data_IF_850596771892
#
_entry.id   IF_850596771892
#
_cell.length_a   1.000
_cell.length_b   1.000
_cell.length_c   1.000
_cell.angle_alpha   90.00
_cell.angle_beta   90.00
_cell.angle_gamma   90.00
#
_symmetry.space_group_name_H-M   'P 1'
#
loop_
_entity.id
_entity.type
_entity.pdbx_description
1 polymer ?
#
# COMPACT_ATOMS: atom_id res chain seq x y z
N UNK A 1 19.64 -1.95 14.19
CA UNK A 1 19.16 -3.01 13.42
C UNK A 1 17.69 -3.56 13.16
N UNK A 2 16.47 -3.00 13.45
CA UNK A 2 14.98 -3.10 13.17
C UNK A 2 15.08 -2.31 11.92
N UNK A 3 15.76 -1.53 11.26
CA UNK A 3 15.17 -0.76 10.22
C UNK A 3 15.91 -1.56 8.45
N UNK A 4 17.08 -2.50 8.87
CA UNK A 4 17.29 -2.78 7.73
C UNK A 4 16.72 -4.40 7.59
N UNK A 5 15.54 -4.58 8.16
CA UNK A 5 14.94 -5.89 7.86
C UNK A 5 13.83 -5.20 7.17
N UNK A 6 12.90 -3.82 7.55
CA UNK A 6 11.97 -3.15 6.92
C UNK A 6 12.56 -3.07 5.43
N UNK A 7 13.60 -2.63 4.95
CA UNK A 7 13.93 -2.70 3.62
C UNK A 7 14.38 -3.83 2.92
N UNK A 8 15.12 -4.76 3.98
CA UNK A 8 14.66 -6.06 2.53
C UNK A 8 13.90 -6.86 2.58
N UNK A 9 12.71 -6.59 3.18
CA UNK A 9 10.94 -7.39 2.78
C UNK A 9 10.68 -6.63 1.19
N UNK A 10 10.97 -5.52 1.12
CA UNK A 10 10.40 -4.53 -0.25
C UNK A 10 11.08 -5.03 -0.98
N UNK A 11 12.63 -4.91 -1.03
CA UNK A 11 13.93 -5.09 -1.59
C UNK A 11 13.79 -6.43 -2.40
N UNK A 12 13.54 -7.73 -1.35
CA UNK A 12 13.30 -8.83 -2.05
C UNK A 12 12.01 -9.10 -3.00
N UNK A 13 10.69 -8.32 -3.14
CA UNK A 13 9.95 -8.12 -3.46
C UNK A 13 10.01 -7.88 -4.99
N UNK A 14 11.20 -7.07 -5.11
CA UNK A 14 11.80 -6.01 -6.21
C UNK A 14 12.66 -6.65 -7.16
N UNK A 15 13.56 -7.28 -6.39
CA UNK A 15 14.57 -8.43 -6.91
C UNK A 15 13.90 -9.61 -7.58
N UNK A 16 12.61 -10.07 -6.65
CA UNK A 16 11.67 -11.19 -7.62
C UNK A 16 10.83 -10.66 -8.64
N UNK A 17 10.81 -9.52 -8.61
CA UNK A 17 10.55 -8.60 -9.78
C UNK A 17 11.28 -8.55 -11.21
N UNK A 18 12.21 -8.00 -11.09
CA UNK A 18 12.95 -8.57 -12.46
C UNK A 18 13.01 -9.46 -13.01
N UNK A 19 12.92 -10.57 -12.69
CA UNK A 19 13.61 -11.83 -12.76
C UNK A 19 12.68 -12.69 -13.80
N UNK A 20 11.32 -11.86 -13.51
CA UNK A 20 9.62 -12.54 -14.42
C UNK A 20 9.23 -11.61 -15.46
N UNK A 21 9.62 -10.77 -15.89
CA UNK A 21 8.97 -9.80 -16.46
C UNK A 21 7.94 -10.48 -17.85
N UNK A 22 8.19 -11.49 -18.14
CA UNK A 22 8.05 -12.28 -19.49
C UNK A 22 6.54 -12.56 -19.68
N UNK A 23 5.85 -12.68 -19.08
CA UNK A 23 4.41 -13.74 -18.44
C UNK A 23 3.69 -12.41 -18.41
N UNK A 24 2.98 -11.52 -19.37
CA UNK A 24 2.12 -10.78 -19.57
C UNK A 24 1.51 -10.93 -20.16
N UNK A 25 0.21 -11.17 -20.27
CA UNK A 25 -1.20 -11.46 -21.37
C UNK A 25 -2.41 -10.43 -20.29
N UNK A 26 -2.99 -9.81 -21.37
CA UNK A 26 -3.64 -8.37 -20.87
C UNK A 26 -5.74 -8.68 -20.96
N UNK A 27 -5.57 -7.50 -20.51
CA UNK A 27 -7.02 -7.24 -19.93
C UNK A 27 -7.95 -7.26 -18.50
N UNK A 28 -8.59 -6.88 -17.68
CA UNK A 28 -9.96 -5.93 -18.17
C UNK A 28 -10.10 -5.20 -16.64
N UNK A 29 -11.00 -3.84 -16.52
CA UNK A 29 -10.61 -2.98 -15.97
C UNK A 29 -11.45 -3.55 -14.89
N UNK A 30 -10.98 -3.88 -13.86
CA UNK A 30 -12.24 -4.18 -12.11
C UNK A 30 -12.06 -2.81 -11.81
N UNK A 31 -13.22 -2.35 -11.51
CA UNK A 31 -14.57 -1.40 -10.60
C UNK A 31 -13.89 -1.88 -9.27
N UNK A 32 -13.16 -1.06 -8.52
CA UNK A 32 -12.36 -0.92 -7.10
C UNK A 32 -13.87 -0.83 -6.06
N UNK A 33 -14.71 -1.86 -5.45
CA UNK A 33 -15.75 -1.62 -4.43
C UNK A 33 -14.96 -0.97 -3.20
N UNK A 34 -15.42 0.16 -2.96
CA UNK A 34 -15.35 1.06 -2.20
C UNK A 34 -16.90 0.76 -0.88
N UNK A 35 -16.32 0.16 -0.02
CA UNK A 35 -17.59 0.36 0.72
C UNK A 35 -17.23 1.23 1.71
N UNK A 36 -18.68 2.07 2.19
CA UNK A 36 -18.22 3.21 3.94
C UNK A 36 -17.36 2.58 4.40
N UNK A 37 -16.81 4.01 5.33
CA UNK A 37 -15.76 3.05 6.41
C UNK A 37 -17.15 3.02 7.63
N UNK A 38 -16.20 2.75 8.84
CA UNK A 38 -17.09 2.48 9.87
C UNK A 38 -17.23 4.23 10.46
N UNK A 39 -18.27 4.81 10.80
CA UNK A 39 -18.66 5.58 11.93
C UNK A 39 -18.08 5.41 13.05
N UNK A 40 -16.73 6.09 13.38
CA UNK A 40 -16.04 6.85 14.48
C UNK A 40 -16.05 8.23 14.30
N UNK A 41 -15.88 9.26 15.73
CA UNK A 41 -16.11 10.09 15.46
C UNK A 41 -15.24 10.61 14.71
N UNK A 42 -15.48 11.86 13.85
CA UNK A 42 -14.30 12.14 12.97
C UNK A 42 -12.96 13.09 13.64
N UNK A 43 -13.09 13.62 14.30
CA UNK A 43 -12.21 14.21 15.15
C UNK A 43 -11.02 13.22 15.79
N UNK A 44 -11.84 12.23 16.72
CA UNK A 44 -10.65 11.02 17.18
C UNK A 44 -9.82 9.94 16.06
N UNK A 45 -10.88 10.02 15.12
CA UNK A 45 -9.92 9.11 13.83
C UNK A 45 -8.93 9.74 13.28
N UNK A 46 -8.83 10.97 13.53
CA UNK A 46 -7.78 12.39 12.59
C UNK A 46 -6.91 12.18 13.48
N UNK A 47 -7.00 12.56 14.92
CA UNK A 47 -5.88 11.87 15.45
C UNK A 47 -5.00 10.92 15.97
N UNK A 48 -6.10 9.76 15.51
CA UNK A 48 -5.40 8.29 15.70
C UNK A 48 -4.15 8.07 14.72
N UNK A 49 -4.91 8.34 12.96
CA UNK A 49 -4.35 8.35 11.62
C UNK A 49 -3.00 8.94 11.79
N UNK A 50 -3.28 10.26 12.79
CA UNK A 50 -1.83 11.17 12.31
C UNK A 50 -0.99 10.49 13.38
N UNK A 51 -0.81 10.01 14.88
CA UNK A 51 0.16 9.09 15.71
C UNK A 51 0.20 8.18 15.06
N UNK A 52 -0.61 7.17 13.39
CA UNK A 52 0.07 6.50 13.38
C UNK A 52 0.91 6.56 11.97
N UNK A 53 0.66 7.29 11.34
CA UNK A 53 1.68 8.33 10.45
C UNK A 53 3.15 8.38 10.53
N UNK A 54 3.16 8.90 11.91
CA UNK A 54 4.42 9.36 12.38
C UNK A 54 5.40 8.37 12.27
N UNK A 55 4.80 6.85 12.72
CA UNK A 55 5.54 5.71 12.31
C UNK A 55 6.28 5.23 10.90
N UNK A 56 5.32 5.57 10.16
CA UNK A 56 4.91 4.85 8.69
C UNK A 56 6.32 5.80 8.03
N UNK A 57 7.49 5.20 7.98
CA UNK A 57 8.82 5.50 6.95
C UNK A 57 8.53 6.09 5.37
N UNK A 58 7.37 6.10 5.31
CA UNK A 58 6.39 6.71 3.53
C UNK A 58 6.31 8.10 4.02
N UNK A 59 6.43 8.69 5.36
CA UNK A 59 5.75 9.79 6.03
C UNK A 59 7.19 10.43 6.67
N UNK A 60 8.34 10.14 6.99
CA UNK A 60 9.48 10.45 7.13
C UNK A 60 9.25 12.11 6.40
N UNK A 61 10.30 13.27 7.46
CA UNK A 61 9.89 14.29 7.38
C UNK A 61 8.53 14.99 6.73
N UNK A 62 7.06 14.49 6.98
CA UNK A 62 5.88 15.14 7.09
C UNK A 62 6.20 15.87 8.34
N UNK A 63 5.41 17.08 8.23
CA UNK A 63 5.14 17.68 9.27
C UNK A 63 3.70 17.53 9.90
N UNK A 64 3.63 18.36 11.31
CA UNK A 64 1.99 17.48 11.54
C UNK A 64 0.61 18.38 10.89
N UNK A 65 1.10 19.00 10.45
CA UNK A 65 -0.27 19.87 9.17
C UNK A 65 -0.04 18.84 7.91
N UNK A 66 0.59 18.69 7.58
CA UNK A 66 1.01 17.61 6.23
C UNK A 66 0.11 16.58 6.54
N UNK A 67 0.05 15.50 8.05
CA UNK A 67 0.22 14.29 8.46
C UNK A 67 -1.64 14.58 8.46
N UNK A 68 -2.36 15.59 8.87
CA UNK A 68 -3.89 16.08 8.78
C UNK A 68 -3.85 16.51 7.18
N UNK A 69 -3.77 16.75 6.65
CA UNK A 69 -4.01 16.64 5.19
C UNK A 69 -4.40 15.00 4.83
N UNK A 70 -2.95 14.50 5.04
CA UNK A 70 -2.59 13.33 4.09
C UNK A 70 -3.97 12.20 5.04
N UNK A 71 -4.71 12.26 6.62
CA UNK A 71 -5.37 12.10 7.49
C UNK A 71 -6.51 12.22 6.38
N UNK A 72 -7.04 13.05 5.29
CA UNK A 72 -8.36 13.92 5.18
C UNK A 72 -8.66 12.99 3.70
N UNK A 73 -7.13 12.46 2.93
CA UNK A 73 -7.34 11.66 1.88
C UNK A 73 -7.54 10.57 1.97
N UNK A 74 -7.00 9.68 3.09
CA UNK A 74 -6.54 8.14 2.67
C UNK A 74 -7.96 7.69 3.18
N UNK A 75 -8.05 6.25 2.66
CA UNK A 75 -8.87 5.45 3.19
C UNK A 75 -8.52 4.24 3.98
N UNK A 76 -9.65 4.01 5.48
CA UNK A 76 -9.23 2.83 6.16
C UNK A 76 -10.13 1.89 5.58
N UNK A 77 -9.33 0.51 5.58
CA UNK A 77 -10.18 -0.90 5.08
C UNK A 77 -9.98 -1.57 6.45
N UNK A 78 -10.95 -2.43 6.26
CA UNK A 78 -10.68 -3.72 7.13
C UNK A 78 -10.84 -5.10 5.99
N UNK A 79 -9.97 -6.52 6.63
CA UNK A 79 -10.31 -7.71 6.22
C UNK A 79 -10.32 -8.58 7.32
N UNK A 80 -10.94 -9.67 6.70
CA UNK A 80 -11.06 -10.67 7.90
C UNK A 80 -10.05 -11.66 7.17
N UNK A 81 -9.82 -12.70 7.59
CA UNK A 81 -8.80 -14.10 7.25
C UNK A 81 -9.19 -14.74 6.00
N UNK A 82 -8.40 -14.50 5.32
CA UNK A 82 -8.27 -15.36 4.06
C UNK A 82 -8.73 -14.19 2.95
N UNK A 83 -9.28 -13.10 3.28
CA UNK A 83 -9.27 -12.39 2.18
C UNK A 83 -8.31 -11.16 1.40
N UNK A 84 -8.24 -11.52 -0.16
CA UNK A 84 -7.94 -10.79 -0.74
C UNK A 84 -7.88 -9.37 -0.76
N UNK A 85 -6.68 -8.64 -0.39
CA UNK A 85 -7.05 -7.04 -0.95
C UNK A 85 -6.22 -6.42 -2.05
N UNK A 86 -5.36 -7.25 -2.64
CA UNK A 86 -5.50 -7.48 -4.39
C UNK A 86 -4.91 -8.38 -4.71
N UNK A 87 -5.05 -9.28 -6.44
CA UNK A 87 -4.81 -9.96 -6.43
C UNK A 87 -3.85 -10.20 -8.09
N UNK A 88 -3.21 -10.88 -8.34
CA UNK A 88 -1.80 -11.05 -9.43
C UNK A 88 -2.97 -10.77 -10.58
N UNK A 89 -2.50 -10.05 -11.42
CA UNK A 89 -2.92 -10.02 -12.69
C UNK A 89 -3.93 -8.77 -12.84
N UNK A 90 -4.43 -8.27 -11.53
CA UNK A 90 -5.52 -6.97 -11.83
C UNK A 90 -4.72 -6.12 -11.77
N UNK A 91 -5.45 -4.78 -12.37
CA UNK A 91 -4.49 -3.13 -12.43
C UNK A 91 -3.93 -2.69 -10.83
N UNK A 92 -3.11 -1.99 -10.50
CA UNK A 92 -2.73 -1.58 -9.59
C UNK A 92 -3.60 -0.03 -9.19
N UNK A 93 -4.03 0.14 -8.09
CA UNK A 93 -4.62 1.21 -8.75
C UNK A 93 -4.57 2.38 -6.68
N UNK A 94 -3.54 1.42 -5.98
CA UNK A 94 -3.58 2.03 -4.80
C UNK A 94 -2.31 1.56 -4.00
N UNK A 95 -1.41 2.43 -2.49
CA UNK A 95 -0.63 1.34 -1.79
C UNK A 95 -1.36 1.69 -1.05
N UNK A 96 -0.60 0.25 0.02
CA UNK A 96 -1.75 0.06 1.19
C UNK A 96 -0.50 -0.04 2.54
N UNK A 97 -0.58 0.55 3.56
CA UNK A 97 0.24 0.49 4.88
C UNK A 97 -0.72 -0.16 5.54
N UNK A 98 -0.02 -1.17 6.45
CA UNK A 98 -0.54 -2.06 7.24
C UNK A 98 -0.66 -1.26 8.53
N UNK A 99 -2.23 -1.56 8.94
CA UNK A 99 -2.39 -0.37 10.51
C UNK A 99 -2.14 -1.73 11.77
N UNK A 100 -2.86 -2.43 11.23
CA UNK A 100 -2.76 -3.72 12.30
C UNK A 100 -2.94 -5.25 11.39
N UNK A 101 -2.50 -5.95 12.48
CA UNK A 101 -2.65 -7.52 11.31
C UNK A 101 -1.16 -7.86 11.02
N UNK A 102 -1.31 -8.49 9.85
CA UNK A 102 -0.65 -9.60 9.09
C UNK A 102 -1.41 -9.50 7.44
N UNK A 103 -0.29 -9.05 6.39
CA UNK A 103 -0.74 -9.11 5.04
C UNK A 103 0.47 -10.21 4.44
N UNK A 104 0.02 -11.19 3.78
CA UNK A 104 1.04 -12.23 3.14
C UNK A 104 0.47 -11.84 1.52
N UNK A 105 1.95 -11.64 1.30
CA UNK A 105 2.16 -11.40 -0.14
C UNK A 105 2.76 -12.56 -0.91
N UNK A 106 2.18 -13.13 -1.93
CA UNK A 106 1.54 -14.26 -2.56
C UNK A 106 2.02 -14.33 -4.02
N UNK A 107 2.25 -15.23 -4.57
CA UNK A 107 2.41 -15.31 -6.25
C UNK A 107 1.77 -16.83 -6.73
N UNK A 108 1.35 -16.88 -7.82
CA UNK A 108 0.94 -17.71 -7.89
C UNK A 108 2.05 -18.62 -8.87
N UNK A 109 2.29 -20.16 -8.67
CA UNK A 109 2.83 -21.38 -9.76
C UNK A 109 2.36 -21.37 -10.80
N UNK A 110 2.87 -21.78 -12.04
CA UNK A 110 2.46 -22.37 -13.09
C UNK A 110 1.53 -23.77 -12.98
N UNK A 111 1.46 -24.20 -11.89
CA UNK A 111 0.46 -25.74 -11.31
C UNK A 111 -0.32 -25.03 -10.14
N UNK A 112 -0.85 -23.68 -10.21
CA UNK A 112 -1.89 -23.60 -9.60
C UNK A 112 -1.67 -23.50 -8.39
N UNK A 113 -1.00 -23.62 -7.24
CA UNK A 113 -0.02 -23.45 -6.12
C UNK A 113 0.35 -22.08 -6.10
N UNK A 114 0.19 -21.41 -4.80
CA UNK A 114 0.38 -20.41 -4.36
C UNK A 114 1.47 -20.24 -3.33
N UNK A 115 2.57 -19.62 -4.10
CA UNK A 115 3.83 -19.27 -2.43
C UNK A 115 3.75 -17.95 -1.87
N UNK A 116 4.22 -18.04 -0.43
CA UNK A 116 3.94 -17.12 0.23
C UNK A 116 5.28 -16.41 0.14
N UNK A 117 5.81 -15.00 -0.54
CA UNK A 117 6.56 -14.02 -0.49
C UNK A 117 7.50 -13.57 0.95
N UNK A 118 6.68 -13.23 1.05
CA UNK A 118 7.07 -12.26 2.34
C UNK A 118 5.52 -11.76 3.78
N UNK A 119 5.34 -12.06 4.74
CA UNK A 119 4.70 -11.28 5.32
C UNK A 119 4.71 -9.52 6.06
N UNK A 120 4.08 -9.10 5.30
CA UNK A 120 4.38 -7.91 6.11
C UNK A 120 3.36 -7.01 6.71
N UNK A 121 3.87 -6.44 8.19
CA UNK A 121 3.37 -6.01 9.30
C UNK A 121 2.99 -4.45 9.80
N UNK A 122 2.32 -4.07 10.48
CA UNK A 122 2.92 -2.61 10.96
C UNK A 122 4.04 -2.34 10.94
N UNK A 123 4.31 -0.87 10.73
CA UNK A 123 3.63 0.21 10.00
C UNK A 123 3.92 -0.12 8.53
N UNK A 124 4.33 -1.36 8.23
CA UNK A 124 5.41 -1.68 6.72
C UNK A 124 3.84 -0.99 5.83
N UNK A 125 4.51 -0.36 4.29
CA UNK A 125 3.91 -0.09 3.04
C UNK A 125 3.89 -1.01 1.91
N UNK A 126 3.23 -1.39 1.28
CA UNK A 126 3.65 -2.30 0.42
C UNK A 126 2.72 -1.66 -1.46
N UNK A 127 2.64 -2.39 -2.31
CA UNK A 127 2.57 -1.86 -3.81
C UNK A 127 2.34 -0.35 -4.02
N UNK A 128 3.52 0.71 -3.22
CA UNK A 128 4.30 1.39 -3.80
C UNK A 128 4.53 2.13 -5.17
N UNK A 129 4.55 1.05 -6.27
CA UNK A 129 4.86 1.25 -7.92
C UNK A 129 2.95 1.21 -8.00
N UNK A 130 1.90 0.85 -7.87
CA UNK A 130 0.37 1.20 -8.12
C UNK A 130 0.42 2.24 -7.83
N UNK A 131 0.80 3.25 -7.03
CA UNK A 131 0.38 4.92 -6.36
C UNK A 131 1.47 5.76 -7.05
N UNK A 132 2.30 5.19 -8.06
CA UNK A 132 3.39 6.19 -8.58
C UNK A 132 2.77 6.60 -10.20
N UNK A 133 1.42 6.16 -10.83
CA UNK A 133 1.20 6.97 -11.88
C UNK A 133 1.37 5.76 -12.81
N UNK A 134 1.97 4.49 -12.48
CA UNK A 134 2.37 4.00 -14.14
C UNK A 134 1.02 3.02 -14.12
N UNK A 135 0.23 2.63 -15.37
CA UNK A 135 -0.62 1.45 -15.25
C UNK A 135 0.46 0.12 -14.98
N UNK A 136 0.02 -0.30 -13.51
CA UNK A 136 1.05 -1.13 -13.34
C UNK A 136 -0.06 -2.88 -13.30
N UNK A 137 0.36 -3.68 -13.81
CA UNK A 137 -0.43 -5.08 -12.84
C UNK A 137 0.18 -5.70 -11.63
N UNK A 138 -0.58 -5.88 -10.49
CA UNK A 138 -0.06 -6.78 -9.53
C UNK A 138 0.63 -7.81 -10.32
N UNK A 139 1.87 -8.13 -10.32
CA UNK A 139 2.76 -9.22 -10.03
C UNK A 139 2.32 -10.22 -8.79
N UNK A 140 1.95 -10.02 -7.84
CA UNK A 140 1.48 -10.67 -6.59
C UNK A 140 0.44 -10.68 -6.20
N UNK A 141 -0.13 -11.36 -5.20
CA UNK A 141 -1.56 -11.67 -4.33
C UNK A 141 -1.35 -11.12 -3.53
N UNK A 142 -2.27 -9.89 -2.34
CA UNK A 142 -1.82 -9.83 -0.86
C UNK A 142 -2.82 -10.69 -0.43
N UNK A 143 -3.04 -11.02 0.91
CA UNK A 143 -3.86 -11.48 0.98
C UNK A 143 -4.40 -11.31 2.84
N UNK A 144 -5.08 -11.28 3.52
CA UNK A 144 -5.42 -10.99 5.04
C UNK A 144 -4.97 -12.06 5.57
N UNK A 145 -3.47 -12.45 6.83
CA UNK A 145 -3.62 -13.33 7.40
C UNK A 145 -4.15 -13.11 9.17
N UNK A 146 -5.38 -13.31 9.28
CA UNK A 146 -6.19 -13.10 10.10
C UNK A 146 -7.38 -11.58 10.53
N UNK A 147 -7.67 -11.11 10.91
CA UNK A 147 -8.50 -10.07 11.14
C UNK A 147 -7.30 -8.75 10.45
N UNK A 148 -7.14 -7.86 9.12
CA UNK A 148 -6.32 -7.07 8.92
C UNK A 148 -6.98 -5.23 8.89
N UNK A 149 -6.17 -4.47 9.29
CA UNK A 149 -6.80 -3.08 9.19
C UNK A 149 -5.77 -2.43 8.68
N UNK A 150 -5.61 -1.58 7.28
CA UNK A 150 -4.95 -0.91 6.13
C UNK A 150 -5.59 0.41 6.25
N UNK A 151 -4.40 1.31 5.93
CA UNK A 151 -5.03 2.37 4.74
C UNK A 151 -4.49 2.41 3.69
N UNK A 152 -5.40 2.77 2.70
CA UNK A 152 -5.05 2.78 1.31
C UNK A 152 -4.93 4.19 0.79
N UNK A 153 -4.07 4.54 -0.02
CA UNK A 153 -3.92 6.05 -0.55
C UNK A 153 -3.97 5.64 -2.14
N UNK A 154 -5.24 6.11 -2.51
CA UNK A 154 -5.47 5.56 -4.29
C UNK A 154 -4.72 6.80 -5.24
N UNK A 155 -4.29 6.48 -5.81
CA UNK A 155 -3.53 6.98 -7.33
C UNK A 155 -4.03 8.44 -7.42
N UNK A 156 -5.35 8.51 -7.59
CA UNK A 156 -6.35 9.61 -8.11
C UNK A 156 -6.01 10.86 -6.57
N UNK A 157 -6.05 10.28 -5.70
CA UNK A 157 -6.13 10.78 -3.97
C UNK A 157 -4.39 11.29 -3.86
N UNK A 158 -3.67 10.82 -4.32
CA UNK A 158 -2.12 11.61 -5.07
C UNK A 158 -2.36 12.45 -6.08
N UNK A 159 -2.55 12.00 -7.06
CA UNK A 159 -3.02 13.35 -8.36
C UNK A 159 -3.25 14.51 -7.59
N UNK A 160 -4.52 14.31 -7.02
CA UNK A 160 -5.10 15.46 -6.41
C UNK A 160 -4.45 15.87 -5.40
N UNK A 161 -3.42 15.43 -4.36
CA UNK A 161 -2.91 15.97 -3.90
C UNK A 161 -1.46 16.82 -4.04
N UNK A 162 -1.02 16.19 -5.57
CA UNK A 162 -0.22 16.68 -6.00
C UNK A 162 -0.90 18.35 -6.81
N UNK A 163 -1.91 18.23 -7.34
CA UNK A 163 -2.54 19.34 -7.64
C UNK A 163 -2.50 20.64 -6.56
N UNK A 164 -3.06 20.28 -5.20
CA UNK A 164 -3.57 20.71 -4.29
C UNK A 164 -2.58 21.16 -3.25
N UNK A 165 -1.75 20.21 -2.81
CA UNK A 165 -0.15 20.62 -1.72
C UNK A 165 1.09 19.61 -2.53
N UNK A 166 1.41 20.58 -3.63
CA UNK A 166 2.66 19.78 -4.36
C UNK A 166 3.64 19.68 -3.26
N UNK A 167 3.54 20.66 -2.55
CA UNK A 167 5.19 20.21 -1.49
C UNK A 167 4.66 19.18 -0.63
N UNK A 168 3.61 18.71 -0.45
CA UNK A 168 3.49 17.47 0.46
C UNK A 168 3.71 16.48 -0.52
N UNK A 169 3.00 16.75 -1.24
CA UNK A 169 2.62 15.55 -2.91
C UNK A 169 4.39 15.13 -2.86
N UNK A 170 5.27 16.31 -3.04
CA UNK A 170 6.75 15.72 -3.62
C UNK A 170 7.35 15.53 -2.37
N UNK A 171 7.34 15.57 -0.82
CA UNK A 171 7.73 14.78 -0.11
C UNK A 171 7.33 13.47 0.16
N UNK A 172 6.46 12.63 -0.11
CA UNK A 172 6.02 11.76 -0.07
C UNK A 172 6.29 10.68 -1.28
N UNK A 173 6.55 11.85 -2.66
CA UNK A 173 7.35 11.12 -4.00
C UNK A 173 8.67 11.01 -3.69
N UNK A 174 9.59 11.56 -2.78
CA UNK A 174 10.53 11.66 -2.52
C UNK A 174 10.87 10.25 -1.33
N UNK A 175 10.22 10.14 -0.81
CA UNK A 175 10.30 9.06 0.36
C UNK A 175 9.81 7.98 -0.35
N UNK A 176 8.74 7.65 -1.44
CA UNK A 176 8.71 6.49 -2.50
C UNK A 176 9.66 6.36 -3.39
N UNK A 177 10.73 6.85 -3.65
CA UNK A 177 11.44 6.91 -4.50
C UNK A 177 12.91 6.11 -3.80
N UNK A 178 12.89 6.82 -2.46
CA UNK A 178 13.86 6.24 -1.42
C UNK A 178 13.72 4.47 -1.12
N UNK A 179 12.07 4.06 -1.28
CA UNK A 179 11.83 2.63 -1.06
C UNK A 179 11.88 1.87 -1.89
N UNK A 180 11.63 2.30 -3.12
CA UNK A 180 12.11 1.74 -4.23
C UNK A 180 13.59 1.64 -4.97
N UNK A 181 14.30 2.56 -4.55
CA UNK A 181 15.95 2.52 -4.81
C UNK A 181 16.86 1.26 -4.15
#
# INVERSE_FOLDING_TARGET
>A
MKEKFRIAGIKKILLTWHKHADLLDAADPARALYGPPPKTAAGERGRSLVDFFKQVFLFEDLTQADLRQLARIVHERTYRDGEYIFEEGKPGTALYIVRSGVVEIMRGKRNGEEVSLVLVEPPASFEELAAAGADVVHWTSGRARGPVSLVAIGRLDLDDLGRNFPLLANKILKNLARIIA
#
